data_IF_457360808960
#
_entry.id   IF_457360808960
#
_cell.length_a   1.000
_cell.length_b   1.000
_cell.length_c   1.000
_cell.angle_alpha   90.00
_cell.angle_beta   90.00
_cell.angle_gamma   90.00
#
_symmetry.space_group_name_H-M   'P 1'
#
loop_
_entity.id
_entity.type
_entity.pdbx_description
1 polymer ?
#
# COMPACT_ATOMS: atom_id res chain seq x y z
N UNK A 1 35.95 -17.26 -4.65
CA UNK A 1 35.87 -15.74 -4.67
C UNK A 1 34.84 -16.02 -5.97
N UNK A 2 33.08 -15.65 -5.16
CA UNK A 2 32.61 -15.35 -6.22
C UNK A 2 32.72 -14.05 -7.18
N UNK A 3 32.66 -13.72 -8.80
CA UNK A 3 32.89 -12.59 -8.89
C UNK A 3 31.69 -11.94 -8.72
N UNK A 4 31.56 -10.86 -8.73
CA UNK A 4 30.95 -9.25 -8.52
C UNK A 4 29.70 -9.80 -9.78
N UNK A 5 28.89 -9.56 -9.28
CA UNK A 5 27.47 -9.40 -10.67
C UNK A 5 27.91 -7.87 -11.02
N UNK A 6 28.20 -7.44 -12.29
CA UNK A 6 28.22 -6.08 -13.36
C UNK A 6 26.32 -5.19 -12.64
N UNK A 7 26.87 -3.85 -12.47
CA UNK A 7 26.07 -2.85 -12.31
C UNK A 7 25.50 -2.97 -14.23
N UNK A 8 23.67 -3.26 -14.19
CA UNK A 8 23.34 -2.91 -15.29
C UNK A 8 22.42 -1.59 -15.50
N UNK A 9 22.32 -0.61 -14.36
CA UNK A 9 21.79 0.37 -14.14
C UNK A 9 22.36 1.71 -15.38
N UNK A 10 23.52 1.75 -15.33
CA UNK A 10 24.20 2.50 -16.45
C UNK A 10 23.74 4.07 -16.39
N UNK A 11 23.06 4.39 -17.51
CA UNK A 11 22.65 6.50 -16.87
C UNK A 11 21.28 6.10 -16.76
N UNK A 12 20.47 5.24 -16.84
CA UNK A 12 18.76 4.65 -16.34
C UNK A 12 18.61 5.61 -14.69
N UNK A 13 17.58 6.44 -15.53
CA UNK A 13 16.91 7.15 -14.08
C UNK A 13 15.26 6.46 -13.77
N UNK A 14 15.01 5.43 -14.53
CA UNK A 14 13.41 5.12 -14.53
C UNK A 14 12.93 5.27 -13.46
N UNK A 15 13.46 4.46 -12.42
CA UNK A 15 12.76 4.16 -10.59
C UNK A 15 12.76 5.26 -10.20
N UNK A 16 13.86 6.27 -10.27
CA UNK A 16 13.78 7.58 -9.60
C UNK A 16 12.81 8.38 -9.90
N UNK A 17 12.61 8.53 -10.89
CA UNK A 17 11.10 9.28 -11.86
C UNK A 17 10.00 8.91 -11.62
N UNK A 18 9.77 7.69 -11.54
CA UNK A 18 8.40 6.79 -11.20
C UNK A 18 8.10 7.35 -9.93
N UNK A 19 9.27 7.42 -9.00
CA UNK A 19 8.85 7.00 -7.57
C UNK A 19 7.46 8.01 -7.13
N UNK A 20 6.49 7.94 -6.61
CA UNK A 20 5.69 8.32 -6.22
C UNK A 20 5.34 9.50 -5.61
N UNK A 21 6.37 9.19 -4.21
CA UNK A 21 6.37 9.81 -2.92
C UNK A 21 8.26 10.79 -2.95
N UNK A 22 8.93 10.42 -4.30
CA UNK A 22 10.16 11.30 -4.54
C UNK A 22 11.07 10.26 -3.69
N UNK A 23 10.94 8.87 -3.07
CA UNK A 23 11.77 8.47 -1.81
C UNK A 23 13.32 7.75 -1.94
N UNK A 24 13.41 7.51 -3.29
CA UNK A 24 14.40 7.25 -3.99
C UNK A 24 14.77 8.95 -4.82
N UNK A 25 15.68 9.39 -3.47
CA UNK A 25 16.67 10.77 -3.35
C UNK A 25 17.86 10.49 -4.28
N UNK A 26 18.40 9.87 -4.66
CA UNK A 26 19.59 9.27 -5.39
C UNK A 26 19.75 8.11 -5.77
N UNK A 27 20.46 7.37 -6.77
CA UNK A 27 21.08 6.23 -7.32
C UNK A 27 21.38 5.39 -6.15
N UNK A 28 20.88 4.22 -6.04
CA UNK A 28 20.82 3.20 -4.58
C UNK A 28 20.51 4.21 -3.50
N UNK A 29 19.96 5.55 -3.22
CA UNK A 29 19.66 6.37 -1.94
C UNK A 29 17.76 6.24 -1.92
N UNK A 30 17.26 5.45 -0.51
CA UNK A 30 16.30 5.49 -0.30
C UNK A 30 15.92 6.11 1.03
N UNK A 31 15.32 7.29 1.14
CA UNK A 31 14.62 7.49 2.48
C UNK A 31 13.38 6.89 2.64
N UNK A 32 13.43 6.05 3.54
CA UNK A 32 12.43 5.38 3.98
C UNK A 32 11.60 5.79 3.94
N UNK A 33 10.90 6.79 5.24
CA UNK A 33 10.07 7.41 5.67
C UNK A 33 9.06 8.53 5.14
N UNK A 34 9.75 8.45 3.49
CA UNK A 34 9.04 8.66 1.90
C UNK A 34 8.35 6.84 1.37
N UNK A 35 8.52 6.11 1.53
CA UNK A 35 8.97 4.82 0.57
C UNK A 35 7.38 3.95 1.07
N UNK A 36 6.75 4.38 0.20
CA UNK A 36 5.21 3.58 0.20
C UNK A 36 5.27 2.36 1.09
N UNK A 37 6.13 1.35 0.53
CA UNK A 37 6.56 0.18 1.14
C UNK A 37 6.69 0.08 2.42
N UNK A 38 8.10 1.36 2.60
CA UNK A 38 8.37 1.10 4.28
C UNK A 38 6.59 1.83 5.58
N UNK A 39 6.05 2.91 4.70
CA UNK A 39 4.95 3.53 5.25
C UNK A 39 3.92 2.28 5.47
N UNK A 40 3.97 1.46 4.21
CA UNK A 40 2.40 0.36 4.30
C UNK A 40 2.94 -0.88 5.22
N UNK A 41 3.89 -0.89 5.57
CA UNK A 41 4.61 -2.31 6.09
C UNK A 41 5.22 -2.24 7.34
N UNK A 42 6.29 -1.30 7.70
CA UNK A 42 7.02 -1.44 8.75
C UNK A 42 6.68 -0.26 9.60
N UNK A 43 6.37 1.19 8.95
CA UNK A 43 5.89 2.30 10.04
C UNK A 43 4.05 1.64 10.51
N UNK A 44 4.47 1.80 12.07
CA UNK A 44 3.49 1.64 13.00
C UNK A 44 2.42 2.66 13.13
N UNK A 45 3.03 3.90 13.41
CA UNK A 45 2.52 5.18 13.23
C UNK A 45 1.87 5.13 11.96
N UNK A 46 1.04 6.97 12.26
CA UNK A 46 1.06 7.45 10.97
C UNK A 46 1.15 7.93 9.50
N UNK A 47 0.65 7.66 8.50
CA UNK A 47 1.43 8.03 7.31
C UNK A 47 1.03 9.52 7.00
N UNK A 48 1.90 10.74 6.63
CA UNK A 48 2.11 11.76 6.61
C UNK A 48 0.93 12.10 5.98
N UNK A 49 0.12 13.17 6.10
CA UNK A 49 -0.99 13.96 5.14
C UNK A 49 -0.48 13.91 3.74
N UNK A 50 0.58 14.50 3.62
CA UNK A 50 0.88 14.90 2.40
C UNK A 50 1.51 13.84 1.34
N UNK A 51 1.74 12.56 2.12
CA UNK A 51 1.96 11.43 1.42
C UNK A 51 0.72 10.69 0.86
N UNK A 52 -0.54 10.73 1.46
CA UNK A 52 -1.24 9.94 1.55
C UNK A 52 -2.21 9.97 0.46
N UNK A 53 -2.18 11.06 -0.15
CA UNK A 53 -2.64 11.04 -1.50
C UNK A 53 -1.99 9.75 -3.26
N UNK A 54 -0.09 10.08 -2.76
CA UNK A 54 0.71 9.08 -3.48
C UNK A 54 0.64 7.67 -3.38
N UNK A 55 0.19 7.50 -2.21
CA UNK A 55 0.30 6.18 -1.62
C UNK A 55 -1.02 5.48 -2.72
N UNK A 56 -1.92 5.89 -3.37
CA UNK A 56 -3.16 5.27 -4.22
C UNK A 56 -3.76 4.14 -3.40
N UNK A 57 -3.81 3.22 -4.01
CA UNK A 57 -4.53 2.20 -3.77
C UNK A 57 -3.94 0.74 -3.29
N UNK A 58 -2.30 1.11 -2.85
CA UNK A 58 -1.38 -0.17 -2.30
C UNK A 58 -1.48 0.02 -0.70
N UNK A 59 -2.39 -1.38 -0.47
CA UNK A 59 -2.95 -1.55 0.77
C UNK A 59 -1.74 -2.03 1.94
N UNK A 60 -0.42 -2.95 0.70
CA UNK A 60 0.76 -3.68 1.14
C UNK A 60 1.99 -3.55 0.32
N UNK A 61 3.27 -3.08 0.28
CA UNK A 61 3.72 -2.78 -0.41
C UNK A 61 3.79 -1.77 -1.46
N UNK A 62 4.72 -1.87 -2.20
CA UNK A 62 5.14 -0.64 -3.39
C UNK A 62 5.82 -1.42 -4.50
N UNK A 63 5.25 -1.41 -5.92
CA UNK A 63 6.35 -1.74 -6.69
C UNK A 63 7.05 -1.23 -7.85
N UNK A 64 6.28 -0.01 -8.01
CA UNK A 64 6.52 1.22 -8.93
C UNK A 64 7.65 1.07 -9.05
N UNK A 65 9.32 1.20 -8.78
CA UNK A 65 10.23 0.98 -8.33
C UNK A 65 10.99 0.19 -9.61
N UNK A 66 10.13 -1.16 -9.11
CA UNK A 66 10.42 -2.54 -9.87
C UNK A 66 9.66 -2.84 -11.30
N UNK A 67 8.44 -2.32 -11.02
CA UNK A 67 7.63 -2.38 -12.34
C UNK A 67 8.00 -1.53 -13.59
N UNK A 68 8.60 -0.44 -13.47
CA UNK A 68 9.40 1.09 -14.40
C UNK A 68 11.09 0.08 -14.52
N UNK A 69 11.41 -1.04 -14.05
CA UNK A 69 12.70 -1.09 -14.59
C UNK A 69 13.06 -1.90 -15.51
N UNK A 70 14.04 -1.42 -16.45
CA UNK A 70 14.17 -2.59 -18.03
C UNK A 70 14.66 -3.64 -17.68
N UNK A 71 15.36 -3.94 -16.62
CA UNK A 71 15.53 -5.59 -16.36
C UNK A 71 14.57 -6.39 -15.68
N UNK A 72 13.34 -5.86 -15.39
CA UNK A 72 12.18 -6.69 -14.74
C UNK A 72 11.53 -7.42 -15.95
N UNK A 73 11.64 -6.69 -17.10
CA UNK A 73 11.43 -7.74 -18.30
C UNK A 73 11.81 -8.92 -18.64
N UNK A 74 12.87 -9.21 -18.02
CA UNK A 74 13.46 -10.55 -17.81
C UNK A 74 12.84 -11.69 -16.95
N UNK A 75 12.15 -11.24 -16.22
CA UNK A 75 12.02 -11.77 -15.12
C UNK A 75 10.83 -12.82 -15.10
N UNK A 76 10.85 -13.76 -15.17
CA UNK A 76 9.92 -15.45 -15.12
C UNK A 76 8.85 -15.43 -13.65
N UNK A 77 7.18 -15.29 -13.73
CA UNK A 77 6.27 -15.72 -13.39
C UNK A 77 7.21 -17.27 -12.52
N UNK A 78 7.04 -17.35 -10.91
CA UNK A 78 7.46 -18.25 -10.39
C UNK A 78 5.77 -19.28 -10.81
N UNK A 79 6.60 -20.60 -11.28
CA UNK A 79 5.84 -22.03 -11.12
C UNK A 79 5.57 -22.66 -9.87
N UNK A 80 5.87 -22.05 -8.41
CA UNK A 80 5.54 -22.20 -7.40
C UNK A 80 3.87 -21.63 -6.60
N UNK A 81 3.35 -22.77 -6.27
CA UNK A 81 1.67 -22.40 -5.96
C UNK A 81 1.86 -21.59 -4.93
N UNK A 82 2.85 -21.96 -4.38
CA UNK A 82 2.68 -21.00 -2.39
C UNK A 82 2.85 -19.62 -2.90
N UNK A 83 3.30 -19.29 -4.10
CA UNK A 83 3.30 -17.29 -4.50
C UNK A 83 1.95 -17.30 -5.52
N UNK A 84 1.18 -18.60 -5.58
CA UNK A 84 0.11 -17.78 -5.95
C UNK A 84 -0.82 -16.45 -4.83
N UNK A 85 -1.40 -15.87 -5.40
CA UNK A 85 -2.62 -15.27 -4.82
C UNK A 85 -3.44 -15.60 -3.95
N UNK A 86 -4.04 -15.48 -2.90
CA UNK A 86 -4.64 -16.42 -1.63
C UNK A 86 -5.66 -15.33 -1.20
N UNK A 87 -7.25 -16.33 -1.26
CA UNK A 87 -8.06 -15.31 -0.54
C UNK A 87 -8.81 -14.40 -1.70
N UNK A 88 -8.57 -14.24 -2.90
CA UNK A 88 -9.13 -13.50 -4.02
C UNK A 88 -8.23 -11.94 -3.49
N UNK A 89 -7.17 -11.72 -2.86
CA UNK A 89 -6.97 -10.67 -2.81
C UNK A 89 -6.18 -9.82 -3.58
N UNK A 90 -5.89 -10.00 -4.92
CA UNK A 90 -5.66 -9.69 -5.99
C UNK A 90 -6.21 -8.83 -6.84
N UNK A 91 -7.99 -9.07 -6.55
CA UNK A 91 -8.82 -8.90 -7.11
C UNK A 91 -10.11 -8.06 -6.14
N UNK A 92 -9.82 -8.02 -4.78
CA UNK A 92 -10.39 -7.93 -3.78
C UNK A 92 -10.82 -5.91 -3.85
N UNK A 93 -11.81 -5.76 -3.56
CA UNK A 93 -12.32 -4.45 -3.39
C UNK A 93 -12.21 -3.85 -1.81
N UNK A 94 -11.74 -2.83 -1.63
CA UNK A 94 -11.28 -1.89 -0.49
C UNK A 94 -12.76 -1.93 0.45
N UNK A 95 -13.85 -1.37 0.07
CA UNK A 95 -14.99 -1.83 0.61
C UNK A 95 -15.14 -3.47 1.31
N UNK A 96 -14.90 -4.40 0.87
CA UNK A 96 -15.04 -5.56 1.06
C UNK A 96 -13.92 -5.89 2.09
N UNK A 97 -12.49 -5.09 2.06
CA UNK A 97 -11.54 -5.62 3.22
C UNK A 97 -12.21 -4.71 4.18
N UNK A 98 -12.39 -3.93 4.17
CA UNK A 98 -12.97 -3.05 5.27
C UNK A 98 -14.24 -3.38 6.07
N UNK A 99 -14.86 -4.58 5.69
CA UNK A 99 -15.84 -5.11 5.96
C UNK A 99 -15.30 -6.36 7.26
N UNK A 100 -13.79 -7.05 6.94
CA UNK A 100 -12.85 -7.69 7.71
C UNK A 100 -12.92 -7.30 9.64
N UNK A 101 -13.66 -7.90 10.32
CA UNK A 101 -12.69 -7.76 11.33
C UNK A 101 -11.32 -8.58 11.72
N UNK A 102 -10.85 -8.27 13.19
CA UNK A 102 -9.69 -8.61 13.43
C UNK A 102 -9.22 -10.07 13.01
N UNK A 103 -10.44 -10.77 13.82
CA UNK A 103 -10.43 -12.64 13.59
C UNK A 103 -10.29 -12.87 12.21
N UNK A 104 -10.93 -12.35 11.20
CA UNK A 104 -11.22 -12.80 9.67
C UNK A 104 -9.62 -12.49 9.22
N UNK A 105 -8.96 -11.13 9.25
CA UNK A 105 -7.81 -10.60 8.72
C UNK A 105 -6.65 -11.50 9.38
N UNK A 106 -6.74 -11.99 10.53
CA UNK A 106 -5.89 -12.60 11.22
C UNK A 106 -5.83 -14.63 10.43
N UNK A 107 -7.44 -14.49 10.49
CA UNK A 107 -7.21 -16.31 9.65
C UNK A 107 -7.01 -16.56 7.90
N UNK A 108 -7.49 -14.86 7.34
CA UNK A 108 -7.32 -15.61 5.78
C UNK A 108 -5.92 -15.27 5.61
N UNK A 109 -5.10 -14.37 6.56
CA UNK A 109 -3.83 -13.65 6.39
C UNK A 109 -2.62 -14.83 6.74
N UNK A 110 -2.75 -16.05 7.63
CA UNK A 110 -1.83 -17.01 8.14
C UNK A 110 -1.32 -17.55 6.97
N UNK A 111 -0.16 -17.24 7.25
CA UNK A 111 1.42 -17.86 6.56
C UNK A 111 1.42 -17.34 5.69
N UNK A 112 0.43 -16.14 5.49
CA UNK A 112 1.33 -14.53 4.58
C UNK A 112 1.99 -13.26 4.98
N UNK A 113 2.85 -13.02 3.97
CA UNK A 113 3.66 -11.83 4.30
C UNK A 113 2.85 -10.84 4.98
N UNK A 114 1.69 -10.67 4.70
CA UNK A 114 0.60 -9.80 5.43
C UNK A 114 0.75 -9.56 6.37
N UNK A 115 1.16 -10.60 7.34
CA UNK A 115 1.27 -10.73 9.22
C UNK A 115 2.85 -10.03 9.49
N UNK A 116 3.08 -9.16 8.24
CA UNK A 116 4.02 -8.30 9.17
C UNK A 116 3.61 -7.07 9.88
N UNK A 117 2.11 -7.12 9.27
CA UNK A 117 1.12 -5.67 9.46
C UNK A 117 0.50 -6.21 10.74
N UNK A 118 -0.05 -5.44 11.60
CA UNK A 118 -1.17 -6.01 12.56
C UNK A 118 -2.76 -5.24 11.75
N UNK A 119 -3.88 -5.85 12.66
CA UNK A 119 -5.06 -4.94 12.45
C UNK A 119 -5.23 -3.61 11.96
N UNK A 120 -4.27 -2.54 12.95
CA UNK A 120 -4.73 -1.09 12.96
C UNK A 120 -3.84 -0.93 11.55
N UNK A 121 -3.02 -1.13 11.38
CA UNK A 121 -2.36 -0.97 9.87
C UNK A 121 -3.28 -1.17 9.06
N UNK A 122 -3.35 -2.74 9.22
CA UNK A 122 -4.57 -2.92 7.95
C UNK A 122 -5.58 -1.90 7.60
N UNK A 123 -5.95 -1.57 8.42
CA UNK A 123 -7.14 -0.42 8.55
C UNK A 123 -6.71 0.84 8.20
N UNK A 124 -5.64 1.18 8.88
CA UNK A 124 -5.25 2.29 8.07
C UNK A 124 -4.75 2.63 6.83
N UNK A 125 -3.78 1.63 6.60
CA UNK A 125 -4.13 1.48 4.98
C UNK A 125 -4.91 1.50 3.85
N UNK A 126 -5.75 1.21 4.30
CA UNK A 126 -7.18 0.74 3.90
C UNK A 126 -8.02 2.22 3.64
N UNK A 127 -8.10 3.12 4.82
CA UNK A 127 -8.53 4.15 4.73
C UNK A 127 -7.80 5.25 3.78
N UNK A 128 -6.79 5.44 4.15
CA UNK A 128 -5.77 5.47 2.97
C UNK A 128 -6.13 5.00 1.27
N UNK A 129 -6.32 3.83 1.28
CA UNK A 129 -6.45 3.41 -0.22
C UNK A 129 -8.39 4.02 -0.47
N UNK A 130 -9.13 3.86 0.36
CA UNK A 130 -10.18 4.60 0.71
C UNK A 130 -10.94 5.96 -0.23
N UNK A 131 -9.39 6.99 0.45
CA UNK A 131 -9.80 8.45 0.31
C UNK A 131 -8.91 8.98 -1.19
N UNK A 132 -8.56 7.49 -1.91
CA UNK A 132 -7.82 7.75 -2.91
C UNK A 132 -8.76 7.25 -4.48
N UNK A 133 -9.64 6.47 -3.63
CA UNK A 133 -11.12 5.71 -4.66
C UNK A 133 -11.75 6.75 -5.02
N UNK A 134 -12.93 6.32 -6.09
CA UNK A 134 -14.07 6.71 -6.45
C UNK A 134 -14.81 7.04 -5.31
N UNK A 135 -15.79 8.02 -4.84
CA UNK A 135 -16.63 7.55 -4.16
C UNK A 135 -17.57 6.87 -4.21
N UNK A 136 -17.85 6.61 -3.24
CA UNK A 136 -19.98 5.07 -3.21
C UNK A 136 -20.15 5.16 -2.10
N UNK A 137 -21.41 5.35 -1.74
CA UNK A 137 -22.12 5.03 -0.57
C UNK A 137 -21.81 4.33 -0.01
N UNK A 138 -21.60 2.99 -0.28
CA UNK A 138 -21.06 1.72 0.20
C UNK A 138 -19.60 2.05 1.14
N UNK A 139 -18.60 2.29 0.33
CA UNK A 139 -17.19 2.81 1.00
C UNK A 139 -17.45 4.15 2.18
N UNK A 140 -18.07 5.01 2.06
CA UNK A 140 -18.22 5.74 2.61
C UNK A 140 -19.27 5.19 4.34
N UNK A 141 -20.21 4.36 4.31
CA UNK A 141 -20.91 3.57 4.94
C UNK A 141 -19.46 2.48 5.57
N UNK A 142 -18.91 2.25 4.94
CA UNK A 142 -18.03 1.36 5.84
C UNK A 142 -16.55 1.83 6.58
N UNK A 143 -16.27 3.12 5.83
CA UNK A 143 -15.53 3.62 6.55
C UNK A 143 -16.10 4.57 8.21
N UNK A 144 -17.42 5.33 8.00
CA UNK A 144 -18.19 5.65 8.92
C UNK A 144 -17.92 4.72 10.19
N UNK A 145 -18.74 3.32 9.97
CA UNK A 145 -18.85 2.23 10.85
C UNK A 145 -17.26 1.85 11.21
N UNK A 146 -16.41 1.94 10.52
CA UNK A 146 -15.47 1.99 11.27
C UNK A 146 -14.28 2.88 11.97
N UNK A 147 -15.21 4.13 11.66
CA UNK A 147 -14.68 5.15 12.50
C UNK A 147 -14.96 5.19 13.75
N UNK A 148 -16.37 4.13 13.95
CA UNK A 148 -16.93 4.40 15.27
C UNK A 148 -16.01 3.55 16.46
N UNK A 149 -15.52 2.72 15.98
CA UNK A 149 -14.67 1.82 16.80
C UNK A 149 -12.50 1.93 16.52
N UNK A 150 -12.35 3.06 16.15
CA UNK A 150 -11.26 3.29 15.74
C UNK A 150 -10.25 4.04 17.13
N UNK A 151 -9.38 3.11 17.19
CA UNK A 151 -8.56 4.25 17.92
C UNK A 151 -7.45 5.98 16.95
N UNK A 152 -7.17 6.61 17.67
CA UNK A 152 -6.58 8.01 17.34
C UNK A 152 -5.94 7.97 16.17
N UNK A 153 -4.94 6.96 15.98
CA UNK A 153 -4.34 6.83 14.55
C UNK A 153 -5.32 6.20 13.24
N UNK A 154 -6.24 5.53 13.55
CA UNK A 154 -6.67 4.78 12.80
C UNK A 154 -8.44 6.15 12.25
N UNK A 155 -8.40 6.97 13.17
CA UNK A 155 -9.24 7.80 12.81
C UNK A 155 -9.07 8.74 12.23
N UNK A 156 -7.76 9.25 12.79
CA UNK A 156 -7.46 10.34 11.77
C UNK A 156 -7.65 9.93 9.97
N UNK A 157 -7.13 8.92 9.74
CA UNK A 157 -6.83 8.30 8.27
C UNK A 157 -8.09 8.46 7.62
N UNK A 158 -8.80 7.69 8.51
CA UNK A 158 -10.58 7.43 8.03
C UNK A 158 -11.26 8.63 7.78
N UNK A 159 -11.00 10.09 8.55
CA UNK A 159 -11.32 11.13 8.85
C UNK A 159 -10.55 11.98 7.39
N UNK A 160 -9.62 11.78 7.16
CA UNK A 160 -8.62 12.20 5.93
C UNK A 160 -9.53 11.35 4.71
N UNK A 161 -9.88 10.45 4.69
CA UNK A 161 -10.64 9.46 3.74
C UNK A 161 -12.13 10.11 3.45
N UNK A 162 -12.87 10.09 4.33
CA UNK A 162 -14.17 11.13 4.40
C UNK A 162 -13.95 12.41 3.70
N UNK A 163 -13.46 13.44 4.11
CA UNK A 163 -13.08 14.54 4.23
C UNK A 163 -12.58 14.80 1.94
N UNK A 164 -11.79 13.98 1.87
CA UNK A 164 -11.05 13.54 0.34
C UNK A 164 -12.30 13.35 -0.38
N UNK A 165 -13.27 11.88 0.35
CA UNK A 165 -14.61 11.60 -0.98
C UNK A 165 -15.23 12.43 -0.55
N UNK A 166 -15.58 13.33 -0.11
CA UNK A 166 -16.57 14.37 0.11
C UNK A 166 -16.17 16.03 -0.89
N UNK A 167 -14.98 16.30 -1.19
CA UNK A 167 -14.07 16.85 -1.58
C UNK A 167 -14.42 16.90 -3.20
N UNK A 168 -13.81 15.21 -4.04
CA UNK A 168 -14.17 15.07 -4.59
C UNK A 168 -15.57 14.64 -5.07
N UNK A 169 -16.60 14.83 -4.49
CA UNK A 169 -18.21 14.89 -5.02
C UNK A 169 -18.42 16.22 -5.28
N UNK A 170 -18.45 17.26 -4.45
CA UNK A 170 -18.27 18.50 -4.80
C UNK A 170 -17.77 18.99 -6.16
N UNK A 171 -16.93 18.94 -6.98
CA UNK A 171 -16.12 18.97 -8.10
C UNK A 171 -17.13 18.21 -9.10
#
# INVERSE_FOLDING_TARGET
TEASVPDRCGACRACLKVCPTDALVGPRQLDARRCISYLTIESKGTIPPELREAVGNRIFGCDDCQVVCPWNRYARKSAEADFAPRHGLDSARIADLLAWDEATFLARTEGMALRRIDYRQWVRNLAVAAGNAVRSPELVARLQVRRADADDMVREHIDWALTRLEDAAAR
#
